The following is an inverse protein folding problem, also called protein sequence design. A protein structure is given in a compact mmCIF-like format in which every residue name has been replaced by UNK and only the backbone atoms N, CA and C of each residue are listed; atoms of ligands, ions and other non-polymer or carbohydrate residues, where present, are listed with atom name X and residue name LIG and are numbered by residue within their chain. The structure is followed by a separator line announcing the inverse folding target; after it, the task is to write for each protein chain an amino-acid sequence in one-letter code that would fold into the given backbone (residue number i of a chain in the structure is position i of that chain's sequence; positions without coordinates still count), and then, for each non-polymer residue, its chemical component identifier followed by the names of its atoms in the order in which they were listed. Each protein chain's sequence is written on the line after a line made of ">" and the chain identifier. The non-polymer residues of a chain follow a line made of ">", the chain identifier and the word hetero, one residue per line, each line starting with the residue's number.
data_IF_677310471724
#
_entry.id   IF_677310471724
#
_cell.length_a   1.000
_cell.length_b   1.000
_cell.length_c   1.000
_cell.angle_alpha   90.00
_cell.angle_beta   90.00
_cell.angle_gamma   90.00
#
_symmetry.space_group_name_H-M   'P 1'
#
loop_
_entity.id
_entity.type
_entity.pdbx_description
1 polymer ?
#
# COMPACT_ATOMS: atom_id res chain seq x y z
N UNK A 1 -19.28 -16.61 -28.06
CA UNK A 1 -19.08 -15.19 -27.50
C UNK A 1 -18.09 -15.60 -26.35
N UNK A 2 -17.28 -14.54 -26.26
CA UNK A 2 -16.07 -14.12 -25.11
C UNK A 2 -16.48 -13.53 -24.25
N UNK A 3 -16.57 -14.41 -23.06
CA UNK A 3 -17.00 -13.67 -21.84
C UNK A 3 -15.87 -12.48 -21.77
N UNK A 4 -16.22 -11.19 -21.78
CA UNK A 4 -15.78 -10.39 -21.20
C UNK A 4 -15.84 -10.22 -19.12
N UNK A 5 -14.58 -10.82 -18.91
CA UNK A 5 -14.45 -11.15 -17.80
C UNK A 5 -14.16 -9.22 -17.45
N UNK A 6 -15.41 -9.16 -15.83
CA UNK A 6 -15.16 -7.55 -15.75
C UNK A 6 -13.69 -7.24 -15.29
N UNK A 7 -12.84 -6.61 -16.03
CA UNK A 7 -11.70 -6.02 -15.68
C UNK A 7 -11.52 -5.08 -14.16
N UNK A 8 -12.88 -5.38 -13.29
CA UNK A 8 -13.23 -4.44 -12.80
C UNK A 8 -12.83 -3.94 -11.34
N UNK A 9 -12.09 -5.52 -10.60
CA UNK A 9 -11.87 -5.16 -9.47
C UNK A 9 -10.25 -4.75 -9.33
N UNK A 10 -9.48 -6.18 -10.14
CA UNK A 10 -7.97 -6.24 -9.91
C UNK A 10 -7.36 -4.90 -11.06
N UNK A 11 -8.02 -4.64 -11.91
CA UNK A 11 -7.78 -3.14 -12.64
C UNK A 11 -7.59 -2.11 -12.23
N UNK A 12 -9.04 -1.81 -10.81
CA UNK A 12 -8.74 -0.82 -10.36
C UNK A 12 -8.26 -0.96 -9.06
N UNK A 13 -7.97 -2.04 -9.10
CA UNK A 13 -6.66 -1.75 -7.60
C UNK A 13 -5.14 -1.74 -7.74
N UNK A 14 -5.14 -2.21 -8.93
CA UNK A 14 -3.47 -2.10 -9.92
C UNK A 14 -3.13 -0.35 -10.81
N UNK A 15 -4.67 0.27 -10.82
CA UNK A 15 -4.27 1.29 -10.91
C UNK A 15 -4.14 2.33 -9.79
N UNK A 16 -4.60 1.99 -8.19
CA UNK A 16 -4.87 2.15 -7.27
C UNK A 16 -3.08 2.12 -7.09
N UNK A 17 -2.40 1.09 -7.11
CA UNK A 17 -1.53 0.97 -6.18
C UNK A 17 -0.19 2.03 -7.17
N UNK A 18 -0.12 1.69 -8.37
CA UNK A 18 0.54 2.50 -9.20
C UNK A 18 0.07 3.92 -9.10
N UNK A 19 -1.22 4.80 -8.77
CA UNK A 19 -1.31 5.67 -8.42
C UNK A 19 -0.87 6.85 -7.14
N UNK A 20 -0.94 5.53 -6.41
CA UNK A 20 -0.29 5.62 -4.73
C UNK A 20 1.22 5.91 -5.12
N UNK A 21 1.79 4.81 -5.94
CA UNK A 21 3.08 4.97 -6.19
C UNK A 21 3.94 6.48 -6.99
N UNK A 22 2.71 6.92 -7.52
CA UNK A 22 3.03 8.36 -8.41
C UNK A 22 2.94 9.42 -7.24
N UNK A 23 2.57 8.92 -5.91
CA UNK A 23 2.42 10.14 -5.12
C UNK A 23 1.41 11.14 -4.95
N UNK A 24 0.09 11.15 -5.77
CA UNK A 24 -1.12 11.75 -5.89
C UNK A 24 -2.13 11.71 -4.35
N UNK A 25 -1.69 12.43 -3.38
CA UNK A 25 -2.49 12.72 -2.34
C UNK A 25 -3.94 12.51 -2.38
N UNK A 26 -4.30 10.97 -2.02
CA UNK A 26 -5.96 10.68 -1.86
C UNK A 26 -6.42 11.34 -0.45
N UNK A 27 -6.79 11.78 0.14
CA UNK A 27 -7.68 12.75 0.98
C UNK A 27 -7.92 10.86 2.47
N UNK A 28 -8.19 11.03 3.39
CA UNK A 28 -8.20 9.87 3.80
C UNK A 28 -9.92 9.49 4.24
N UNK A 29 -10.45 10.14 3.51
CA UNK A 29 -11.53 9.86 3.34
C UNK A 29 -12.06 8.71 1.87
N UNK A 30 -11.09 9.15 1.32
CA UNK A 30 -11.27 8.34 -0.17
C UNK A 30 -10.65 7.04 0.02
N UNK A 31 -9.56 6.58 1.11
CA UNK A 31 -9.07 5.51 1.04
C UNK A 31 -9.89 4.52 2.31
N UNK A 32 -10.48 5.47 3.03
CA UNK A 32 -12.06 4.92 3.34
C UNK A 32 -13.05 3.99 2.79
N UNK A 33 -13.33 5.02 1.73
CA UNK A 33 -14.23 4.49 0.77
C UNK A 33 -13.84 3.34 -0.04
N UNK A 34 -12.42 3.52 -0.56
CA UNK A 34 -12.13 2.02 -1.44
C UNK A 34 -11.75 1.05 -0.65
N UNK A 35 -11.57 1.07 0.61
CA UNK A 35 -11.57 -0.01 1.47
C UNK A 35 -12.98 -0.53 2.06
N UNK A 36 -13.75 0.04 1.71
CA UNK A 36 -15.25 -0.52 1.72
C UNK A 36 -16.24 -1.11 0.87
N UNK A 37 -15.79 -0.20 -0.18
CA UNK A 37 -16.10 -0.77 -1.78
C UNK A 37 -15.21 -1.76 -1.64
N UNK A 38 -14.01 -2.34 -1.70
CA UNK A 38 -13.21 -3.31 -1.72
C UNK A 38 -13.69 -4.67 -0.84
N UNK A 39 -14.35 -4.39 0.09
CA UNK A 39 -14.53 -5.39 1.16
C UNK A 39 -16.00 -6.15 0.94
N UNK A 40 -17.14 -5.17 0.36
CA UNK A 40 -17.85 -5.57 -0.06
C UNK A 40 -17.42 -6.57 -1.47
N UNK A 41 -16.44 -6.11 -2.60
CA UNK A 41 -16.17 -6.82 -3.47
C UNK A 41 -15.98 -8.28 -3.04
N UNK A 42 -14.68 -8.46 -2.09
CA UNK A 42 -14.18 -9.44 -1.08
C UNK A 42 -15.68 -10.61 -0.94
N UNK A 43 -16.71 -9.82 -0.15
CA UNK A 43 -17.68 -10.67 0.46
C UNK A 43 -18.33 -11.24 -0.95
N UNK A 44 -18.88 -10.44 -1.70
CA UNK A 44 -19.68 -10.89 -3.17
C UNK A 44 -18.91 -12.39 -3.71
N UNK A 45 -17.46 -12.35 -3.62
CA UNK A 45 -16.82 -13.41 -4.29
C UNK A 45 -16.68 -14.15 -3.75
N UNK A 46 -16.68 -13.98 -1.99
CA UNK A 46 -16.99 -15.54 -1.32
C UNK A 46 -17.75 -15.78 -1.25
N UNK A 47 -18.83 -15.36 -1.27
CA UNK A 47 -20.17 -15.85 -1.37
C UNK A 47 -20.26 -16.66 -2.81
N UNK A 48 -20.17 -16.24 -4.14
CA UNK A 48 -20.36 -16.96 -5.11
C UNK A 48 -18.76 -18.31 -5.21
N UNK A 49 -18.32 -18.19 -4.49
CA UNK A 49 -17.14 -19.23 -4.57
C UNK A 49 -18.32 -20.21 -3.72
N UNK A 50 -18.60 -20.02 -2.37
CA UNK A 50 -19.23 -20.94 -1.89
C UNK A 50 -20.64 -21.14 -2.36
N UNK A 51 -20.99 -20.50 -2.68
CA UNK A 51 -22.13 -21.21 -3.80
C UNK A 51 -22.32 -21.73 -5.01
N UNK A 52 -20.98 -21.11 -5.70
CA UNK A 52 -20.45 -22.39 -6.51
C UNK A 52 -19.72 -23.76 -6.24
N UNK A 53 -19.10 -23.81 -5.30
CA UNK A 53 -18.14 -25.26 -4.50
C UNK A 53 -19.94 -25.90 -4.01
N UNK A 54 -20.89 -25.29 -3.08
CA UNK A 54 -22.04 -26.27 -3.44
C UNK A 54 -22.53 -26.85 -4.50
N UNK A 55 -22.33 -25.74 -5.90
CA UNK A 55 -23.17 -26.70 -6.78
C UNK A 55 -22.21 -27.41 -7.83
N UNK A 56 -21.32 -27.23 -7.13
CA UNK A 56 -19.95 -28.09 -7.83
C UNK A 56 -20.10 -29.99 -7.55
N UNK A 57 -20.33 -29.95 -5.67
CA UNK A 57 -20.92 -30.92 -5.41
C UNK A 57 -21.55 -31.79 -5.51
N UNK A 58 -22.98 -31.12 -5.82
CA UNK A 58 -24.21 -31.50 -6.32
C UNK A 58 -24.41 -32.28 -7.77
N UNK A 59 -23.38 -31.70 -8.40
CA UNK A 59 -23.09 -32.39 -10.00
C UNK A 59 -22.19 -33.09 -9.70
N UNK A 60 -21.31 -32.93 -9.11
CA UNK A 60 -20.19 -34.59 -8.69
C UNK A 60 -21.61 -35.62 -8.68
N UNK A 61 -22.02 -35.46 -7.56
CA UNK A 61 -23.38 -36.89 -6.90
C UNK A 61 -24.59 -36.85 -8.13
N UNK A 62 -24.58 -35.87 -9.26
CA UNK A 62 -25.58 -36.12 -10.31
C UNK A 62 -24.93 -37.22 -11.12
N UNK A 63 -23.58 -37.15 -10.65
CA UNK A 63 -23.07 -37.51 -11.88
C UNK A 63 -22.34 -38.98 -11.72
N UNK A 64 -22.02 -39.48 -10.26
CA UNK A 64 -22.02 -40.54 -9.96
C UNK A 64 -23.50 -41.44 -9.87
N UNK A 65 -24.40 -40.47 -9.84
CA UNK A 65 -25.94 -41.29 -9.92
C UNK A 65 -26.22 -41.53 -11.27
N UNK A 66 -25.80 -40.86 -12.19
CA UNK A 66 -26.00 -41.30 -13.72
C UNK A 66 -24.74 -42.53 -13.91
N UNK A 67 -23.92 -42.72 -13.28
CA UNK A 67 -22.73 -43.48 -13.85
C UNK A 67 -23.53 -44.91 -13.37
N UNK A 68 -23.76 -44.72 -12.29
CA UNK A 68 -24.36 -45.78 -11.43
C UNK A 68 -25.42 -46.56 -11.70
N UNK A 69 -26.65 -46.04 -12.61
CA UNK A 69 -27.59 -46.41 -13.04
C UNK A 69 -27.34 -47.03 -14.63
N UNK A 70 -26.02 -46.09 -15.45
CA UNK A 70 -25.90 -46.55 -16.58
C UNK A 70 -24.65 -47.49 -16.43
N UNK A 71 -24.22 -48.57 -15.33
CA UNK A 71 -23.91 -49.67 -15.15
C UNK A 71 -24.97 -50.68 -14.94
N UNK A 72 -25.93 -50.34 -14.01
CA UNK A 72 -27.06 -51.08 -14.15
C UNK A 72 -28.01 -51.75 -15.00
N UNK A 73 -27.82 -50.08 -15.90
CA UNK A 73 -28.23 -50.81 -17.36
C UNK A 73 -27.29 -51.46 -18.11
N UNK A 74 -26.52 -51.24 -18.14
CA UNK A 74 -25.45 -52.36 -19.07
C UNK A 74 -25.42 -53.77 -18.60
N UNK A 75 -25.63 -54.15 -17.30
CA UNK A 75 -25.78 -55.29 -16.49
C UNK A 75 -26.89 -56.12 -17.03
N UNK A 76 -28.22 -55.20 -16.94
CA UNK A 76 -29.75 -55.76 -17.23
C UNK A 76 -29.37 -55.98 -18.45
N UNK A 77 -28.80 -55.17 -20.10
CA UNK A 77 -29.19 -55.56 -20.96
C UNK A 77 -28.06 -56.82 -21.71
N UNK A 78 -26.91 -56.68 -20.89
CA UNK A 78 -26.21 -57.78 -20.72
C UNK A 78 -27.02 -59.44 -20.39
N UNK A 79 -27.87 -59.46 -19.23
CA UNK A 79 -28.99 -60.60 -18.97
C UNK A 79 -30.01 -60.61 -19.57
N UNK A 80 -30.24 -59.65 -20.40
CA UNK A 80 -31.54 -59.68 -21.30
C UNK A 80 -30.83 -60.56 -23.09
N UNK A 81 -29.91 -59.92 -22.89
CA UNK A 81 -29.11 -60.41 -24.34
C UNK A 81 -28.79 -62.30 -24.19
N UNK A 82 -28.26 -62.83 -22.84
CA UNK A 82 -27.81 -63.74 -22.35
C UNK A 82 -29.82 -64.81 -22.58
N UNK A 83 -30.48 -64.15 -22.23
CA UNK A 83 -31.62 -65.08 -22.02
C UNK A 83 -32.73 -64.86 -23.32
N UNK A 84 -32.21 -63.75 -24.21
CA UNK A 84 -32.67 -64.32 -25.56
C UNK A 84 -31.86 -65.45 -26.15
N UNK A 85 -30.91 -65.48 -26.05
CA UNK A 85 -29.91 -66.15 -26.50
C UNK A 85 -30.30 -67.80 -26.21
N UNK A 86 -30.76 -68.04 -25.05
CA UNK A 86 -31.35 -69.51 -24.34
C UNK A 86 -32.54 -69.56 -24.85
N UNK A 87 -33.69 -68.82 -25.13
CA UNK A 87 -34.52 -69.30 -25.86
C UNK A 87 -34.44 -69.05 -27.45
N UNK A 88 -33.46 -68.45 -27.77
CA UNK A 88 -33.03 -68.91 -29.58
C UNK A 88 -33.27 -69.92 -29.55
N UNK A 89 -32.06 -70.31 -28.33
CA UNK A 89 -31.74 -72.45 -29.35
C UNK A 89 -32.43 -73.05 -28.60
N UNK A 90 -33.05 -72.88 -27.35
CA UNK A 90 -34.53 -74.25 -27.47
C UNK A 90 -35.71 -73.82 -28.49
N UNK A 91 -35.97 -72.74 -29.19
CA UNK A 91 -36.90 -72.42 -30.38
C UNK A 91 -36.08 -73.29 -31.40
N UNK A 92 -34.95 -73.00 -32.04
CA UNK A 92 -33.84 -74.05 -32.99
C UNK A 92 -33.88 -75.34 -32.88
N UNK A 93 -34.18 -75.91 -31.39
CA UNK A 93 -34.24 -77.31 -30.83
C UNK A 93 -35.87 -77.52 -31.42
N UNK A 94 -36.95 -77.11 -30.78
CA UNK A 94 -38.34 -77.51 -31.31
C UNK A 94 -38.23 -77.33 -32.22
N UNK A 95 -37.89 -76.41 -33.56
CA UNK A 95 -38.09 -76.24 -34.66
C UNK A 95 -37.75 -77.65 -35.49
N UNK A 96 -36.23 -78.18 -34.81
CA UNK A 96 -35.79 -79.44 -35.42
C UNK A 96 -36.56 -80.54 -35.15
N UNK A 97 -37.27 -80.64 -33.84
CA UNK A 97 -38.27 -81.74 -33.87
C UNK A 97 -39.12 -81.78 -34.52
N UNK A 98 -39.86 -80.73 -34.34
CA UNK A 98 -41.43 -80.33 -35.45
C UNK A 98 -40.79 -81.16 -36.82
N UNK A 99 -39.65 -81.08 -37.53
CA UNK A 99 -39.27 -81.34 -38.71
C UNK A 99 -38.95 -83.28 -38.40
N UNK A 100 -38.20 -83.54 -37.66
CA UNK A 100 -37.80 -84.60 -37.20
C UNK A 100 -39.43 -85.79 -37.47
N UNK A 101 -40.40 -85.16 -36.60
CA UNK A 101 -41.93 -85.93 -36.10
C UNK A 101 -42.34 -85.77 -37.55
N UNK A 102 -42.69 -84.06 -38.76
CA UNK A 102 -43.45 -84.49 -40.13
C UNK A 102 -42.88 -85.86 -40.53
N UNK A 103 -41.22 -85.72 -40.90
CA UNK A 103 -40.70 -86.60 -41.76
C UNK A 103 -41.02 -88.04 -41.09
N UNK A 104 -40.62 -88.37 -39.96
CA UNK A 104 -41.42 -89.62 -39.33
C UNK A 104 -43.04 -90.14 -39.93
N UNK A 105 -44.00 -89.12 -39.74
CA UNK A 105 -45.03 -89.10 -40.25
C UNK A 105 -45.60 -89.40 -41.66
N UNK A 106 -44.56 -88.80 -42.25
CA UNK A 106 -44.68 -88.69 -43.94
C UNK A 106 -44.01 -90.65 -44.46
N UNK A 107 -43.24 -91.12 -43.65
CA UNK A 107 -42.64 -92.36 -43.59
C UNK A 107 -44.24 -93.75 -42.89
N UNK A 108 -44.81 -93.32 -42.07
CA UNK A 108 -45.51 -93.93 -41.80
C UNK A 108 -46.83 -93.90 -42.51
N UNK A 109 -46.92 -92.28 -43.10
CA UNK A 109 -47.84 -92.97 -44.13
C UNK A 109 -48.01 -93.59 -45.35
N UNK A 110 -46.98 -93.65 -45.81
CA UNK A 110 -46.00 -94.39 -46.94
C UNK A 110 -46.12 -95.65 -46.96
N UNK A 111 -45.88 -96.20 -45.37
CA UNK A 111 -45.87 -97.99 -45.22
C UNK A 111 -47.57 -98.20 -44.71
N UNK A 112 -48.48 -97.46 -44.84
CA UNK A 112 -49.77 -97.80 -44.22
C UNK A 112 -50.60 -97.63 -45.69
N UNK A 113 -50.02 -96.94 -46.36
CA UNK A 113 -50.64 -96.82 -48.04
C UNK A 113 -49.89 -98.13 -48.92
N UNK A 114 -48.89 -98.74 -48.69
CA UNK A 114 -48.13 -99.73 -49.06
C UNK A 114 -48.85 -100.79 -48.44
N UNK A 115 -48.96 -101.08 -47.06
CA UNK A 115 -50.04 -102.12 -46.08
C UNK A 115 -51.61 -101.86 -46.85
N UNK A 116 -51.71 -100.88 -46.92
CA UNK A 116 -53.58 -101.22 -47.72
C UNK A 116 -53.33 -101.53 -48.69
N UNK A 117 -52.87 -101.00 -49.69
CA UNK A 117 -52.45 -101.94 -51.34
C UNK A 117 -52.10 -103.62 -51.00
N UNK A 118 -51.32 -103.86 -50.18
CA UNK A 118 -51.32 -105.06 -49.77
C UNK A 118 -52.69 -106.09 -49.35
N UNK A 119 -52.93 -105.17 -48.55
CA UNK A 119 -54.46 -106.02 -48.13
C UNK A 119 -55.43 -106.07 -49.22
N UNK A 120 -55.45 -104.88 -49.98
CA UNK A 120 -56.69 -105.19 -51.03
C UNK A 120 -56.02 -106.00 -52.13
N UNK A 121 -55.41 -106.25 -52.79
CA UNK A 121 -54.51 -107.35 -53.34
C UNK A 121 -54.53 -108.89 -53.03
N UNK A 122 -54.59 -108.84 -51.79
CA UNK A 122 -54.82 -110.38 -50.78
C UNK A 122 -56.45 -110.48 -51.08
N UNK A 123 -57.29 -109.34 -50.73
CA UNK A 123 -58.49 -109.54 -50.81
C UNK A 123 -59.21 -110.47 -52.50
N UNK A 124 -58.69 -109.50 -53.04
CA UNK A 124 -58.99 -110.02 -54.86
C UNK A 124 -58.69 -111.36 -54.62
N UNK A 125 -57.91 -111.89 -54.12
CA UNK A 125 -57.23 -113.43 -54.55
C UNK A 125 -58.10 -114.54 -53.66
N UNK A 126 -58.85 -113.89 -52.70
CA UNK A 126 -59.84 -114.51 -51.94
C UNK A 126 -61.30 -114.79 -52.59
N UNK A 127 -61.32 -113.13 -53.28
CA UNK A 127 -62.74 -113.05 -54.26
C UNK A 127 -62.72 -114.49 -54.84
N UNK A 128 -61.25 -115.02 -55.70
CA UNK A 128 -61.36 -115.81 -56.61
C UNK A 128 -61.17 -117.64 -56.26
N UNK A 129 -61.12 -117.78 -54.87
CA UNK A 129 -61.00 -118.53 -54.61
C UNK A 129 -62.01 -119.09 -53.72
N UNK A 130 -62.64 -120.55 -52.88
CA UNK A 130 -63.76 -120.60 -52.05
C UNK A 130 -63.02 -120.60 -50.76
N UNK A 131 -63.40 -119.89 -50.14
CA UNK A 131 -62.66 -119.96 -48.50
C UNK A 131 -61.54 -120.56 -47.59
N UNK A 132 -60.15 -119.39 -48.23
CA UNK A 132 -59.40 -119.67 -47.47
C UNK A 132 -58.77 -118.91 -46.64
N UNK A 133 -58.93 -119.61 -45.37
CA UNK A 133 -58.53 -119.25 -44.15
C UNK A 133 -57.17 -118.73 -43.53
N UNK A 134 -56.08 -119.00 -44.24
CA UNK A 134 -54.75 -118.70 -44.72
C UNK A 134 -54.80 -117.29 -45.14
N UNK A 135 -55.48 -116.51 -45.60
CA UNK A 135 -55.76 -114.73 -46.63
C UNK A 135 -56.20 -114.74 -45.55
N UNK A 136 -57.25 -114.80 -44.79
CA UNK A 136 -58.29 -114.38 -44.18
C UNK A 136 -56.88 -113.92 -42.93
N UNK A 137 -56.71 -114.83 -42.16
CA UNK A 137 -55.34 -114.48 -41.56
C UNK A 137 -54.17 -113.36 -41.51
N UNK A 138 -53.65 -113.74 -43.16
CA UNK A 138 -53.06 -112.85 -43.71
C UNK A 138 -53.58 -111.37 -43.96
N UNK A 139 -54.80 -111.28 -44.04
CA UNK A 139 -55.36 -109.34 -43.87
C UNK A 139 -55.31 -109.32 -42.26
N UNK A 140 -55.81 -109.88 -41.42
CA UNK A 140 -55.54 -109.75 -40.16
C UNK A 140 -54.62 -109.15 -39.25
N UNK A 141 -53.42 -109.78 -40.08
CA UNK A 141 -52.65 -109.60 -39.50
C UNK A 141 -51.50 -108.10 -39.96
N UNK A 142 -51.87 -108.08 -41.68
CA UNK A 142 -51.34 -106.78 -41.89
C UNK A 142 -52.46 -105.69 -41.45
N UNK A 143 -53.27 -105.64 -40.80
CA UNK A 143 -54.32 -104.77 -40.80
C UNK A 143 -54.04 -103.88 -39.26
N UNK A 144 -54.03 -105.42 -38.55
CA UNK A 144 -53.25 -105.12 -37.39
C UNK A 144 -52.09 -104.13 -37.41
N UNK A 145 -51.12 -104.43 -38.25
CA UNK A 145 -50.05 -103.33 -38.27
C UNK A 145 -50.36 -102.14 -38.64
N UNK A 146 -51.27 -101.87 -39.81
CA UNK A 146 -52.06 -100.47 -40.18
C UNK A 146 -52.72 -99.67 -39.07
N UNK A 147 -53.12 -100.51 -38.03
CA UNK A 147 -53.92 -99.34 -37.02
C UNK A 147 -52.53 -99.63 -35.53
N UNK A 148 -52.09 -100.19 -35.44
CA UNK A 148 -50.31 -100.19 -34.67
C UNK A 148 -49.63 -98.65 -35.57
N UNK A 149 -49.81 -98.51 -36.35
CA UNK A 149 -48.73 -97.49 -37.61
C UNK A 149 -50.09 -96.13 -37.51
N UNK A 150 -51.20 -96.25 -37.41
CA UNK A 150 -52.10 -95.06 -37.20
C UNK A 150 -52.34 -94.74 -35.69
N UNK A 151 -52.00 -95.63 -34.74
CA UNK A 151 -52.22 -95.29 -33.43
C UNK A 151 -50.86 -94.22 -33.07
N UNK A 152 -49.54 -94.45 -33.85
CA UNK A 152 -48.09 -94.04 -33.75
C UNK A 152 -48.41 -92.84 -34.23
N UNK A 153 -48.60 -92.79 -35.52
CA UNK A 153 -49.23 -91.32 -36.00
C UNK A 153 -49.97 -90.07 -35.31
N UNK A 154 -50.94 -90.69 -34.42
CA UNK A 154 -51.90 -89.69 -33.49
C UNK A 154 -51.26 -89.60 -32.52
N UNK A 155 -49.84 -90.52 -31.80
CA UNK A 155 -49.01 -89.81 -30.66
C UNK A 155 -47.97 -88.46 -31.61
N UNK A 156 -47.51 -88.90 -33.04
CA UNK A 156 -46.77 -87.60 -33.07
C UNK A 156 -47.57 -86.40 -33.42
N UNK A 157 -48.78 -86.39 -33.81
CA UNK A 157 -49.70 -85.38 -33.80
C UNK A 157 -49.92 -84.74 -32.71
N UNK A 158 -50.22 -85.29 -31.50
CA UNK A 158 -50.06 -84.52 -30.39
C UNK A 158 -49.14 -84.02 -29.87
N UNK A 159 -47.77 -84.70 -29.97
CA UNK A 159 -46.57 -84.24 -29.61
C UNK A 159 -46.11 -83.06 -30.47
N UNK A 160 -46.28 -83.35 -31.63
CA UNK A 160 -46.14 -82.28 -32.59
C UNK A 160 -47.07 -80.91 -32.31
N UNK A 161 -48.36 -80.75 -31.64
CA UNK A 161 -48.76 -79.87 -31.11
C UNK A 161 -48.39 -79.56 -29.78
N UNK A 162 -47.86 -80.39 -29.40
CA UNK A 162 -47.25 -79.47 -28.24
C UNK A 162 -45.99 -78.43 -28.59
N UNK A 163 -44.70 -79.49 -29.27
CA UNK A 163 -43.51 -78.79 -29.27
C UNK A 163 -44.16 -77.74 -30.15
N UNK A 164 -45.26 -77.35 -30.89
CA UNK A 164 -45.37 -76.14 -31.57
C UNK A 164 -46.13 -75.36 -30.87
N UNK A 165 -47.25 -75.29 -29.97
CA UNK A 165 -47.10 -74.69 -28.70
C UNK A 165 -46.36 -73.74 -28.06
N UNK A 166 -45.04 -74.64 -27.51
CA UNK A 166 -43.70 -74.31 -27.17
C UNK A 166 -42.72 -73.46 -28.03
N UNK A 167 -42.78 -73.46 -29.31
CA UNK A 167 -42.06 -72.54 -30.35
C UNK A 167 -42.51 -71.62 -30.34
N UNK A 168 -43.88 -71.81 -30.37
CA UNK A 168 -44.96 -70.14 -30.66
C UNK A 168 -44.68 -69.31 -29.19
N UNK A 169 -44.66 -69.76 -27.90
CA UNK A 169 -44.33 -69.45 -26.92
C UNK A 169 -43.40 -68.56 -26.34
N UNK A 170 -41.97 -69.24 -27.35
CA UNK A 170 -40.67 -69.13 -27.51
C UNK A 170 -40.26 -67.90 -28.56
N UNK A 171 -40.90 -67.97 -29.69
CA UNK A 171 -40.91 -66.53 -30.65
C UNK A 171 -41.31 -65.61 -30.17
N UNK A 172 -43.16 -65.57 -29.19
CA UNK A 172 -43.48 -64.24 -28.68
C UNK A 172 -42.63 -63.34 -27.43
N UNK A 173 -41.95 -64.68 -26.37
CA UNK A 173 -41.21 -64.26 -25.70
C UNK A 173 -39.61 -63.71 -25.87
N UNK A 174 -39.33 -63.95 -26.97
CA UNK A 174 -38.54 -63.45 -27.74
C UNK A 174 -38.30 -61.97 -28.00
N UNK A 175 -39.40 -61.72 -29.12
CA UNK A 175 -39.65 -60.73 -29.51
C UNK A 175 -40.28 -59.42 -28.18
N UNK A 176 -40.78 -59.95 -27.24
CA UNK A 176 -40.59 -59.45 -26.08
C UNK A 176 -39.34 -58.72 -25.31
N UNK A 177 -38.40 -59.67 -25.44
CA UNK A 177 -37.15 -59.76 -24.99
C UNK A 177 -36.45 -58.59 -26.28
N UNK A 178 -36.41 -58.71 -27.35
CA UNK A 178 -36.20 -57.94 -27.99
C UNK A 178 -36.45 -56.10 -28.08
N UNK A 179 -38.13 -56.38 -27.84
CA UNK A 179 -38.35 -54.65 -27.51
C UNK A 179 -37.76 -54.17 -26.30
N UNK A 180 -37.66 -55.00 -25.43
CA UNK A 180 -36.92 -54.41 -24.25
C UNK A 180 -35.33 -53.81 -24.15
N UNK A 181 -34.56 -54.72 -25.04
CA UNK A 181 -33.59 -54.61 -25.71
C UNK A 181 -33.24 -53.48 -26.10
N UNK A 182 -34.16 -53.25 -26.79
CA UNK A 182 -33.98 -51.57 -28.03
C UNK A 182 -33.84 -50.63 -26.82
N UNK A 183 -35.04 -51.06 -26.21
CA UNK A 183 -35.48 -49.48 -25.02
C UNK A 183 -34.37 -49.18 -24.28
N UNK A 184 -33.42 -50.59 -23.52
CA UNK A 184 -32.57 -50.55 -22.31
C UNK A 184 -31.13 -49.82 -23.43
N UNK A 185 -31.33 -50.00 -24.63
CA UNK A 185 -29.96 -49.45 -25.48
C UNK A 185 -30.17 -47.94 -25.74
N UNK A 186 -31.58 -47.82 -25.60
CA UNK A 186 -31.79 -46.14 -26.46
C UNK A 186 -32.05 -45.39 -24.68
N UNK A 187 -32.11 -46.21 -23.28
CA UNK A 187 -31.79 -45.47 -22.43
C UNK A 187 -30.31 -45.25 -21.64
N UNK A 188 -29.46 -46.31 -21.99
CA UNK A 188 -28.13 -46.23 -22.01
C UNK A 188 -27.45 -45.12 -22.83
N UNK A 189 -28.03 -44.84 -23.96
CA UNK A 189 -27.40 -43.71 -24.56
C UNK A 189 -27.98 -42.33 -24.72
N UNK A 190 -28.98 -42.18 -24.10
CA UNK A 190 -29.38 -40.91 -23.36
C UNK A 190 -28.74 -40.66 -22.07
N UNK A 191 -28.58 -41.57 -20.97
CA UNK A 191 -28.17 -41.48 -19.72
C UNK A 191 -26.96 -41.28 -19.97
N UNK A 192 -25.90 -42.00 -21.37
CA UNK A 192 -24.34 -41.15 -21.53
C UNK A 192 -24.17 -39.64 -22.00
N UNK A 193 -24.93 -39.58 -22.53
CA UNK A 193 -25.05 -38.04 -23.26
C UNK A 193 -25.19 -37.40 -22.09
N UNK A 194 -26.38 -37.41 -21.22
CA UNK A 194 -26.83 -36.79 -19.82
C UNK A 194 -25.81 -36.55 -19.26
N UNK A 195 -24.94 -37.33 -19.21
CA UNK A 195 -23.68 -37.62 -18.14
C UNK A 195 -22.46 -36.85 -18.87
N UNK A 196 -22.72 -36.68 -20.19
CA UNK A 196 -21.35 -35.72 -21.03
C UNK A 196 -21.60 -34.46 -20.64
N UNK A 197 -22.67 -34.09 -20.57
CA UNK A 197 -23.40 -32.59 -20.60
C UNK A 197 -23.25 -31.94 -19.13
N UNK A 198 -23.09 -33.02 -17.88
CA UNK A 198 -22.81 -32.63 -16.55
C UNK A 198 -21.14 -32.63 -16.46
N UNK A 199 -21.06 -33.68 -16.79
CA UNK A 199 -19.38 -33.53 -16.67
C UNK A 199 -18.70 -32.34 -17.62
N UNK A 200 -19.02 -31.68 -18.48
CA UNK A 200 -19.33 -30.19 -19.30
C UNK A 200 -19.14 -29.10 -18.05
N UNK A 201 -20.81 -29.23 -17.79
CA UNK A 201 -21.21 -28.18 -16.36
C UNK A 201 -20.48 -28.15 -15.34
N UNK A 202 -19.60 -29.37 -15.01
CA UNK A 202 -18.54 -29.42 -13.74
C UNK A 202 -17.21 -28.83 -14.56
N UNK A 203 -16.44 -29.24 -15.42
CA UNK A 203 -15.33 -28.71 -15.83
C UNK A 203 -15.41 -27.15 -15.87
N UNK A 204 -16.76 -26.61 -16.16
CA UNK A 204 -16.49 -24.99 -16.33
C UNK A 204 -16.52 -24.60 -15.25
N UNK A 205 -17.18 -25.14 -14.60
CA UNK A 205 -17.49 -24.34 -13.05
C UNK A 205 -16.42 -24.54 -12.22
N UNK A 206 -16.06 -25.66 -12.38
CA UNK A 206 -14.46 -25.45 -11.74
C UNK A 206 -13.36 -24.44 -12.19
N UNK A 207 -13.28 -24.88 -13.37
CA UNK A 207 -12.81 -23.61 -14.51
C UNK A 207 -12.63 -21.59 -13.80
N UNK A 208 -14.44 -21.86 -13.57
CA UNK A 208 -14.81 -20.55 -12.74
C UNK A 208 -14.26 -20.44 -11.72
N UNK A 209 -14.25 -21.57 -10.93
CA UNK A 209 -14.18 -21.40 -9.24
C UNK A 209 -12.68 -21.13 -9.03
N UNK A 210 -11.50 -21.86 -9.84
CA UNK A 210 -10.20 -21.15 -9.75
C UNK A 210 -10.00 -19.95 -10.36
N UNK A 211 -10.58 -19.40 -11.16
CA UNK A 211 -10.30 -17.82 -11.61
C UNK A 211 -10.43 -17.01 -10.67
N UNK A 212 -11.81 -17.46 -9.43
CA UNK A 212 -12.28 -16.54 -8.50
C UNK A 212 -11.52 -16.89 -7.31
N UNK A 213 -11.20 -18.05 -7.30
CA UNK A 213 -9.89 -18.07 -6.37
C UNK A 213 -8.59 -16.95 -6.22
N UNK A 214 -8.15 -17.19 -7.70
CA UNK A 214 -6.81 -16.26 -7.64
C UNK A 214 -7.44 -14.90 -7.80
N UNK A 215 -8.18 -14.73 -8.26
CA UNK A 215 -9.04 -13.06 -8.21
C UNK A 215 -9.32 -12.71 -6.24
N UNK A 216 -9.55 -13.38 -5.22
CA UNK A 216 -9.61 -13.57 -4.22
C UNK A 216 -8.43 -13.22 -3.76
N UNK A 217 -7.43 -14.39 -4.10
CA UNK A 217 -5.98 -13.86 -3.24
C UNK A 217 -5.16 -12.65 -4.05
N UNK A 218 -5.54 -12.38 -5.44
CA UNK A 218 -5.01 -11.09 -5.82
C UNK A 218 -5.73 -9.80 -4.93
N UNK A 219 -6.75 -9.86 -4.69
CA UNK A 219 -7.37 -8.77 -3.82
C UNK A 219 -6.26 -8.56 -2.40
N UNK A 220 -6.34 -10.16 -2.00
CA UNK A 220 -6.30 -10.37 -0.28
C UNK A 220 -4.87 -9.65 -0.28
N UNK A 221 -3.43 -9.65 -1.38
CA UNK A 221 -2.30 -9.52 -1.18
C UNK A 221 -2.58 -7.74 -1.88
N UNK A 222 -3.24 -7.58 -2.37
CA UNK A 222 -3.46 -5.82 -2.15
C UNK A 222 -3.59 -5.13 -1.20
N UNK A 223 -4.69 -5.73 -0.42
CA UNK A 223 -5.22 -4.76 0.73
C UNK A 223 -3.85 -5.05 1.79
N UNK A 224 -3.28 -6.34 1.86
CA UNK A 224 -2.05 -6.52 2.77
C UNK A 224 -1.02 -5.10 2.36
N UNK A 225 -0.67 -5.39 1.05
CA UNK A 225 -0.23 -4.01 0.34
C UNK A 225 -0.62 -2.57 1.10
N UNK A 226 -2.08 -2.31 1.08
CA UNK A 226 -2.87 -1.01 1.69
C UNK A 226 -2.30 -1.37 2.88
N UNK A 227 -2.69 -2.13 3.36
CA UNK A 227 -2.40 -1.70 5.18
C UNK A 227 -0.94 -1.26 5.59
N UNK A 228 -0.19 -1.82 4.91
CA UNK A 228 1.36 -1.98 5.11
C UNK A 228 1.59 -0.05 4.65
N UNK A 229 0.96 -0.08 3.46
CA UNK A 229 1.24 1.71 3.53
C UNK A 229 0.71 2.93 4.59
N UNK A 230 -0.58 1.90 4.92
CA UNK A 230 -1.34 3.06 6.06
C UNK A 230 -0.18 3.27 7.06
N UNK A 231 0.11 2.00 7.52
CA UNK A 231 0.82 1.64 9.09
C UNK A 231 2.51 2.77 8.49
N UNK A 232 2.69 2.87 7.17
CA UNK A 232 4.31 3.49 7.09
C UNK A 232 3.90 5.11 7.13
N UNK A 233 2.70 5.51 6.59
CA UNK A 233 2.00 6.76 6.26
C UNK A 233 2.03 7.41 7.70
N UNK A 234 1.27 6.64 8.87
CA UNK A 234 1.02 6.82 10.54
C UNK A 234 2.58 7.26 11.17
N UNK A 235 3.10 6.44 10.63
CA UNK A 235 4.96 6.48 11.05
C UNK A 235 5.21 7.65 10.77
N UNK A 236 5.14 7.84 9.22
CA UNK A 236 5.76 9.65 8.99
C UNK A 236 5.10 10.36 9.51
N UNK A 237 3.38 10.42 9.44
CA UNK A 237 2.82 11.30 10.11
C UNK A 237 3.55 11.73 11.80
N UNK A 238 3.50 10.86 12.36
CA UNK A 238 4.36 11.42 13.75
C UNK A 238 5.56 11.59 13.98
N UNK A 239 6.53 10.90 12.61
CA UNK A 239 7.78 11.55 12.46
C UNK A 239 7.55 13.50 12.05
N UNK A 240 6.53 13.60 11.50
CA UNK A 240 6.93 14.87 10.84
C UNK A 240 5.97 15.88 12.27
N UNK A 241 4.79 15.23 13.10
CA UNK A 241 4.30 15.79 14.26
C UNK A 241 5.59 16.29 15.46
N UNK A 242 6.60 15.55 15.21
CA UNK A 242 7.35 15.39 16.34
C UNK A 242 8.41 16.56 16.06
N UNK A 243 8.72 16.54 14.37
CA UNK A 243 9.30 17.91 13.88
C UNK A 243 8.89 19.14 14.17
N UNK A 244 7.47 19.41 14.04
CA UNK A 244 6.55 20.54 14.24
C UNK A 244 6.80 21.05 15.57
N UNK A 245 6.70 19.63 16.82
CA UNK A 245 6.55 20.34 18.02
C UNK A 245 8.09 20.24 18.23
N UNK A 246 9.36 20.25 17.96
CA UNK A 246 10.62 20.61 17.75
C UNK A 246 10.80 21.88 17.09
N UNK A 247 10.09 22.54 15.77
CA UNK A 247 10.28 23.96 15.28
C UNK A 247 9.80 24.83 16.27
N UNK A 248 8.37 24.63 16.81
CA UNK A 248 8.15 25.34 17.38
C UNK A 248 8.27 25.40 18.98
N UNK A 249 9.35 24.68 19.59
CA UNK A 249 10.11 24.88 20.83
C UNK A 249 11.07 25.57 20.39
N UNK A 250 11.65 25.53 19.21
CA UNK A 250 12.69 26.38 18.68
C UNK A 250 12.47 28.08 18.41
N UNK A 251 11.27 28.28 17.89
CA UNK A 251 10.60 29.17 17.80
C UNK A 251 10.12 30.17 18.78
N UNK A 252 10.06 29.35 20.06
CA UNK A 252 9.73 29.68 21.40
C UNK A 252 11.04 30.31 21.99
N UNK A 253 12.14 29.53 22.14
CA UNK A 253 13.35 30.09 22.53
C UNK A 253 13.78 31.24 21.81
N UNK A 254 14.03 31.70 20.05
CA UNK A 254 13.80 32.27 19.48
C UNK A 254 13.55 33.71 20.01
N UNK A 255 12.14 33.51 20.48
CA UNK A 255 11.06 34.30 20.80
C UNK A 255 11.68 35.59 21.96
N UNK A 256 11.96 34.40 22.80
CA UNK A 256 12.36 34.45 24.36
C UNK A 256 14.05 35.33 24.30
N UNK A 257 14.77 35.13 23.34
CA UNK A 257 16.06 35.37 23.18
C UNK A 257 15.81 37.29 22.60
N UNK A 258 14.70 36.93 21.83
CA UNK A 258 14.85 38.30 21.00
C UNK A 258 14.19 39.83 22.13
N UNK A 259 12.85 39.10 22.85
CA UNK A 259 12.56 39.72 24.06
C UNK A 259 13.89 40.51 24.65
N UNK A 260 14.71 39.31 25.10
CA UNK A 260 15.86 39.66 26.26
C UNK A 260 16.94 40.73 25.26
N UNK A 261 16.82 40.55 23.97
CA UNK A 261 17.85 41.60 23.30
C UNK A 261 17.46 42.85 23.44
N UNK A 262 15.99 42.87 23.13
CA UNK A 262 15.37 43.97 23.20
C UNK A 262 15.60 44.37 24.32
N UNK A 263 15.14 44.08 25.01
CA UNK A 263 15.59 44.38 26.90
C UNK A 263 16.82 45.38 27.08
N UNK A 264 17.60 44.45 27.00
CA UNK A 264 19.02 44.73 26.76
C UNK A 264 19.29 46.25 25.99
N UNK A 265 19.05 46.37 24.70
CA UNK A 265 18.84 47.49 24.05
C UNK A 265 18.04 48.67 24.67
N UNK A 266 17.14 48.16 24.78
CA UNK A 266 16.42 49.30 25.69
C UNK A 266 17.18 50.30 27.18
N UNK A 267 18.37 49.26 27.98
CA UNK A 267 18.54 49.35 28.85
C UNK A 267 19.69 50.30 28.74
N UNK A 268 20.68 49.76 27.42
CA UNK A 268 22.12 50.29 26.68
C UNK A 268 21.62 52.23 26.78
N UNK A 269 20.10 52.18 25.95
CA UNK A 269 20.09 53.66 25.43
C UNK A 269 19.70 54.55 26.71
N UNK A 270 18.97 54.03 27.99
CA UNK A 270 19.01 54.41 29.14
C UNK A 270 20.21 54.79 29.65
N UNK A 271 21.51 54.18 29.50
CA UNK A 271 22.88 53.95 29.99
C UNK A 271 23.46 55.05 29.52
N UNK A 272 23.19 55.22 27.86
CA UNK A 272 23.11 56.25 27.11
C UNK A 272 23.06 57.87 27.49
N UNK A 273 21.68 58.10 27.68
CA UNK A 273 20.95 59.15 28.21
C UNK A 273 21.82 59.56 29.82
N UNK A 274 22.23 58.49 30.70
CA UNK A 274 22.97 58.90 31.65
C UNK A 274 23.61 59.66 31.33
N UNK A 275 25.05 58.99 30.73
CA UNK A 275 26.32 59.13 30.56
C UNK A 275 26.51 60.61 30.18
N UNK A 276 25.30 60.84 28.70
CA UNK A 276 25.17 62.09 28.05
C UNK A 276 24.92 62.82 29.36
N UNK A 277 24.07 63.14 30.12
CA UNK A 277 24.01 64.03 31.81
C UNK A 277 24.91 64.11 32.11
N UNK A 278 25.63 62.97 32.79
CA UNK A 278 26.20 63.02 33.73
C UNK A 278 27.50 64.01 32.90
N UNK A 279 28.05 63.60 31.46
CA UNK A 279 29.06 64.59 30.59
C UNK A 279 28.71 66.21 31.10
N UNK A 280 27.71 66.33 30.34
CA UNK A 280 27.21 67.91 30.60
C UNK A 280 27.27 68.54 31.36
N UNK A 281 26.59 67.84 32.49
CA UNK A 281 26.75 68.27 33.52
C UNK A 281 28.35 68.77 34.39
N UNK A 282 29.59 67.48 33.93
CA UNK A 282 31.19 67.57 34.65
C UNK A 282 31.79 68.59 33.60
N UNK A 283 31.27 69.12 32.20
CA UNK A 283 31.52 69.60 31.13
C UNK A 283 31.32 71.38 31.90
N UNK A 284 29.88 71.55 32.22
CA UNK A 284 29.10 72.97 32.98
C UNK A 284 30.11 73.22 33.89
N UNK A 285 30.76 72.01 35.24
CA UNK A 285 31.48 72.05 35.80
C UNK A 285 32.65 72.75 35.99
N UNK A 286 33.41 72.32 34.99
CA UNK A 286 34.46 72.46 34.24
C UNK A 286 34.47 74.20 33.68
N UNK A 287 33.42 74.27 32.84
CA UNK A 287 33.40 75.35 31.82
C UNK A 287 33.40 76.61 33.20
N UNK A 288 32.45 76.71 34.38
CA UNK A 288 32.53 77.59 35.39
C UNK A 288 33.80 77.34 36.30
N UNK A 289 34.12 76.54 36.65
CA UNK A 289 36.48 76.41 36.91
C UNK A 289 37.02 77.57 36.51
N UNK A 290 36.60 77.09 35.29
CA UNK A 290 37.42 77.62 33.76
C UNK A 290 37.40 79.32 34.10
N UNK A 291 35.77 79.51 33.81
CA UNK A 291 35.81 81.24 33.87
C UNK A 291 36.03 81.48 35.33
N UNK A 292 36.16 80.98 36.71
CA UNK A 292 36.44 81.79 37.83
C UNK A 292 38.46 82.01 38.33
N UNK A 293 38.71 80.70 37.80
CA UNK A 293 40.21 81.15 37.03
C UNK A 293 40.42 81.78 35.50
N UNK A 294 40.12 82.43 35.08
CA UNK A 294 40.19 83.29 33.79
C UNK A 294 39.95 84.91 35.12
N UNK A 295 38.57 85.01 35.77
CA UNK A 295 38.50 85.77 36.80
C UNK A 295 39.60 86.01 37.46
N UNK A 296 40.37 85.58 38.07
CA UNK A 296 41.59 85.16 39.32
C UNK A 296 42.76 86.01 38.37
N UNK A 297 43.38 84.99 37.07
CA UNK A 297 44.34 85.68 36.20
C UNK A 297 43.68 87.16 35.97
N UNK A 298 42.84 87.48 35.89
CA UNK A 298 42.33 89.28 35.30
C UNK A 298 42.69 90.28 36.30
N UNK A 299 42.29 89.49 37.87
CA UNK A 299 42.67 89.89 38.71
C UNK A 299 44.10 90.40 39.19
N UNK A 300 44.78 89.25 38.97
CA UNK A 300 46.23 88.99 39.20
C UNK A 300 46.73 90.11 38.16
N UNK A 301 46.64 90.26 37.05
CA UNK A 301 46.79 90.77 35.72
C UNK A 301 46.80 92.38 36.18
N UNK A 302 45.52 93.01 36.97
CA UNK A 302 45.13 94.30 37.45
C UNK A 302 46.25 94.49 39.00
N UNK A 303 46.51 93.62 39.39
CA UNK A 303 47.13 93.73 40.59
C UNK A 303 48.71 94.07 40.25
N UNK A 304 49.00 93.20 39.27
CA UNK A 304 50.63 93.35 38.67
C UNK A 304 50.84 94.50 38.40
N UNK A 305 49.49 95.22 37.39
CA UNK A 305 49.81 96.57 36.79
C UNK A 305 49.73 97.52 37.72
N UNK A 306 49.49 97.42 39.11
CA UNK A 306 49.26 98.32 40.06
C UNK A 306 50.81 98.42 40.68
N UNK A 307 50.96 97.51 40.65
CA UNK A 307 52.32 96.99 41.20
C UNK A 307 53.45 97.86 40.50
N UNK A 308 53.24 97.63 39.34
CA UNK A 308 54.35 97.99 38.72
C UNK A 308 54.40 99.57 38.38
N UNK A 309 53.23 100.43 38.54
CA UNK A 309 52.83 101.74 38.66
C UNK A 309 53.54 102.23 40.01
N UNK A 310 53.50 101.57 41.07
CA UNK A 310 53.72 102.00 42.45
C UNK A 310 55.28 101.93 42.18
N UNK A 311 55.87 100.92 41.64
CA UNK A 311 57.11 101.00 41.40
C UNK A 311 57.81 102.06 40.63
N UNK A 312 57.51 102.13 39.57
CA UNK A 312 57.57 103.41 39.12
C UNK A 312 57.61 104.73 39.05
N UNK A 313 56.69 104.72 40.23
CA UNK A 313 56.69 106.21 41.28
C UNK A 313 57.48 106.22 41.79
N UNK A 314 57.60 105.16 43.08
CA UNK A 314 58.59 105.16 43.90
C UNK A 314 60.19 105.63 43.07
N UNK A 315 60.67 104.34 41.99
CA UNK A 315 61.89 105.37 41.36
C UNK A 315 61.86 106.34 41.17
N UNK A 316 60.80 107.03 40.74
CA UNK A 316 60.46 108.15 40.22
C UNK A 316 60.87 109.17 40.97
N UNK A 317 60.67 109.38 42.43
CA UNK A 317 60.53 109.78 43.56
C UNK A 317 62.16 109.64 44.22
N UNK A 318 62.43 108.51 44.41
CA UNK A 318 64.01 108.21 44.59
C UNK A 318 64.63 108.88 43.79
N UNK A 319 64.73 108.96 42.19
CA UNK A 319 65.88 109.71 41.61
C UNK A 319 65.63 111.51 41.50
N UNK A 320 64.16 112.42 42.08
CA UNK A 320 64.12 113.05 42.49
C UNK A 320 65.15 113.49 43.63
N UNK A 321 64.88 112.82 45.09
CA UNK A 321 65.72 113.17 45.67
C UNK A 321 67.03 112.89 45.50
N UNK A 322 67.53 111.91 44.88
CA UNK A 322 69.24 112.24 44.41
C UNK A 322 69.23 113.35 43.60
N UNK A 323 68.61 113.60 42.43
CA UNK A 323 68.56 115.03 42.23
C UNK A 323 68.70 116.14 43.08
N UNK A 324 68.10 116.32 44.30
CA UNK A 324 68.26 117.36 45.13
C UNK A 324 69.18 117.02 45.90
N UNK A 325 69.71 115.96 46.35
CA UNK A 325 71.00 115.22 47.12
C UNK A 325 72.46 116.17 46.46
N UNK A 326 72.34 115.82 45.41
CA UNK A 326 73.40 116.30 44.17
C UNK A 326 73.45 118.14 44.18
N UNK A 327 71.97 118.55 43.71
CA UNK A 327 72.09 119.88 43.99
C UNK A 327 72.62 120.73 45.47
N UNK A 328 72.23 120.30 46.45
CA UNK A 328 72.80 120.16 47.77
C UNK A 328 74.50 120.27 48.13
N UNK A 329 74.83 119.35 47.08
CA UNK A 329 76.50 119.04 47.74
C UNK A 329 76.87 120.10 46.45
N UNK A 330 76.47 120.83 45.45
CA UNK A 330 77.04 121.78 44.34
C UNK A 330 77.09 123.19 45.26
N UNK A 331 76.11 123.38 46.11
CA UNK A 331 75.77 124.24 47.15
C UNK A 331 76.92 124.17 48.13
N UNK A 332 76.94 123.23 48.96
CA UNK A 332 77.58 123.56 49.81
C UNK A 332 79.25 123.26 49.33
N UNK A 333 79.43 122.91 47.97
CA UNK A 333 80.81 123.03 47.28
C UNK A 333 81.00 124.34 46.90
N UNK A 334 80.72 125.07 46.61
CA UNK A 334 80.45 126.54 46.38
C UNK A 334 81.03 127.60 47.81
N UNK A 335 79.95 126.96 48.81
CA UNK A 335 79.73 127.89 50.11
C UNK A 335 81.29 127.55 50.52
N UNK A 336 82.11 126.21 50.63
CA UNK A 336 83.59 126.10 50.61
C UNK A 336 84.14 126.71 50.14
N UNK A 337 84.38 126.94 48.64
CA UNK A 337 85.15 127.91 47.67
C UNK A 337 84.93 129.00 48.47
N UNK A 338 83.64 129.38 48.56
CA UNK A 338 83.60 131.24 49.17
C UNK A 338 84.48 131.41 50.50
N UNK A 339 84.55 130.49 51.15
CA UNK A 339 85.23 130.54 52.78
C UNK A 339 86.60 130.49 52.57
N UNK A 340 86.81 129.50 51.57
CA UNK A 340 88.49 129.58 51.47
C UNK A 340 88.96 130.66 50.73
N UNK A 341 88.36 131.67 49.86
CA UNK A 341 88.72 132.66 49.11
C UNK A 341 88.71 133.78 50.00
N UNK A 342 87.56 134.19 51.10
CA UNK A 342 87.65 135.04 52.21
C UNK A 342 88.56 134.31 53.56
N UNK A 343 89.16 133.07 53.54
CA UNK A 343 90.65 132.76 54.06
C UNK A 343 91.64 133.30 53.50
N UNK A 344 91.18 132.92 52.19
CA UNK A 344 92.98 133.84 51.76
C UNK A 344 93.49 135.05 51.88
N UNK A 345 91.86 136.09 51.27
CA UNK A 345 91.89 137.65 51.79
C UNK A 345 92.41 137.52 53.62
N UNK A 346 92.06 137.12 54.08
CA UNK A 346 92.79 137.05 56.11
C UNK A 346 94.05 136.97 55.56
N UNK A 347 95.01 136.10 55.12
CA UNK A 347 95.86 135.69 55.26
C UNK A 347 96.97 136.84 54.73
N UNK A 348 96.16 137.41 53.41
CA UNK A 348 96.96 138.42 52.75
C UNK A 348 96.90 140.20 53.75
N UNK A 349 96.16 140.35 54.59
CA UNK A 349 95.59 141.38 55.54
C UNK A 349 96.53 141.08 56.80
N UNK A 350 97.02 140.06 57.05
CA UNK A 350 97.73 139.38 58.10
C UNK A 350 99.13 139.78 58.09
N UNK A 351 99.53 139.65 56.28
CA UNK A 351 100.79 139.61 56.42
C UNK A 351 101.21 141.12 55.84
N UNK A 352 100.14 141.97 55.37
CA UNK A 352 99.96 143.22 55.64
C UNK A 352 100.71 143.99 56.39
N UNK A 353 100.01 143.59 57.68
CA UNK A 353 100.02 143.90 59.34
C UNK A 353 101.14 143.74 59.77
N UNK A 354 101.83 142.71 58.77
CA UNK A 354 103.10 141.64 59.80
C UNK A 354 104.65 142.69 59.04
N UNK A 355 104.28 143.15 57.75
CA UNK A 355 104.78 144.30 56.97
C UNK A 355 105.23 145.44 57.62
N UNK A 356 103.86 145.97 58.02
CA UNK A 356 103.77 147.28 59.08
C UNK A 356 104.21 147.35 60.16
N UNK A 357 104.20 146.38 61.20
CA UNK A 357 104.75 146.23 62.17
C UNK A 357 106.54 145.84 62.28
N UNK A 358 107.00 145.37 61.13
CA UNK A 358 108.73 145.72 60.92
C UNK A 358 109.07 146.53 60.89
N UNK A 359 108.13 147.13 59.88
CA UNK A 359 109.15 149.25 59.64
C UNK A 359 109.00 149.67 60.85
N UNK A 360 108.12 150.07 61.77
CA UNK A 360 108.07 150.54 63.13
C UNK A 360 109.56 150.21 63.95
N UNK A 361 110.21 148.97 64.06
CA UNK A 361 111.25 148.41 64.49
C UNK A 361 112.82 149.30 63.50
N UNK A 362 112.27 149.50 62.89
CA UNK A 362 114.09 150.11 62.27
C UNK A 362 114.24 151.72 61.89
N UNK A 363 113.33 152.60 62.86
CA UNK A 363 113.53 154.24 62.22
C UNK A 363 114.20 154.19 63.61
N UNK A 364 115.36 154.78 63.44
CA UNK A 364 116.23 155.30 64.90
C UNK A 364 115.71 157.27 64.86
N UNK A 365 115.44 157.11 66.34
CA UNK A 365 115.38 158.50 66.67
C UNK A 365 116.45 159.39 66.68
N UNK A 366 116.33 160.34 65.61
CA UNK A 366 118.13 161.71 66.24
C UNK A 366 116.83 162.45 66.86
#
# INVERSE_FOLDING_TARGET
>A
MKPTCSKGGGEKLDRLIKTLEDGSSYSYDTIYKLKEAANEDEKELKEEILQGSDYREKLKEEILQGSELGKNLLKKNAEIKAERDTIRDEALINAKQIKDLESEKRYNDRIIEDLNQKIKDIQKQTDNTHYNKENLHKIQKLSRKVTDLKVQQNIILETNEEIQKKLDNNITENKTLDKTNVNLTAMLENKKSEIIILNDKYNILDDKLGKYSIELNSLNEGYDQVNRNNIELNSLNEGYNNKINLLNDNLEDLRLSEQAAKRLLKKCREEKADIKENSEETIRKLNDTLNSLTKKIDILNRQRQEMDNVYAESLKELNDRIKNLNLSKEIDRERLIELNEKSREHEKDLESMNKASRRLRTMDVD
#
